data_IF_553287882345
#
_entry.id   IF_553287882345
#
_cell.length_a   1.000
_cell.length_b   1.000
_cell.length_c   1.000
_cell.angle_alpha   90.00
_cell.angle_beta   90.00
_cell.angle_gamma   90.00
#
_symmetry.space_group_name_H-M   'P 1'
#
loop_
_entity.id
_entity.type
_entity.pdbx_description
1 polymer ?
#
# COMPACT_ATOMS: atom_id res chain seq x y z
N UNK A 1 -8.41 28.41 -40.07
CA UNK A 1 -8.00 28.23 -38.77
C UNK A 1 -7.26 27.14 -39.13
N UNK A 2 -5.76 27.55 -38.28
CA UNK A 2 -5.25 26.81 -38.15
C UNK A 2 -5.29 26.02 -36.92
N UNK A 3 -5.06 24.38 -37.20
CA UNK A 3 -5.36 23.88 -35.91
C UNK A 3 -3.70 23.77 -35.32
N UNK A 4 -3.39 24.53 -34.13
CA UNK A 4 -2.13 24.54 -33.42
C UNK A 4 -2.04 23.22 -32.82
N UNK A 5 -0.48 22.13 -33.80
CA UNK A 5 -0.23 21.21 -32.70
C UNK A 5 0.36 21.05 -31.72
N UNK A 6 -0.56 20.73 -30.43
CA UNK A 6 -0.19 20.36 -29.48
C UNK A 6 1.03 19.58 -29.15
N UNK A 7 2.54 20.44 -29.04
CA UNK A 7 3.46 19.36 -28.80
C UNK A 7 3.51 19.34 -27.32
N UNK A 8 2.89 17.63 -27.41
CA UNK A 8 3.46 17.23 -25.94
C UNK A 8 4.49 17.28 -25.40
N UNK A 9 4.92 17.89 -24.32
CA UNK A 9 6.77 17.92 -24.16
C UNK A 9 6.79 16.63 -22.79
N UNK A 10 6.78 15.23 -23.06
CA UNK A 10 6.92 14.32 -22.15
C UNK A 10 7.68 13.97 -21.51
N UNK A 11 8.49 15.23 -21.10
CA UNK A 11 9.58 15.78 -20.47
C UNK A 11 9.08 16.28 -19.04
N UNK A 12 7.91 17.18 -19.08
CA UNK A 12 7.49 18.06 -18.31
C UNK A 12 6.35 16.76 -17.01
N UNK A 13 6.68 15.61 -17.04
CA UNK A 13 5.73 14.21 -16.65
C UNK A 13 6.90 13.71 -15.91
N UNK A 14 8.31 13.39 -16.67
CA UNK A 14 9.22 12.25 -16.43
C UNK A 14 9.60 12.86 -14.85
N UNK A 15 9.39 13.97 -14.80
CA UNK A 15 10.48 14.48 -13.33
C UNK A 15 9.26 14.23 -12.50
N UNK A 16 7.62 14.32 -12.37
CA UNK A 16 6.73 13.80 -10.96
C UNK A 16 6.36 12.06 -11.64
N UNK A 17 6.87 11.63 -12.21
CA UNK A 17 6.73 10.23 -12.62
C UNK A 17 8.00 9.53 -11.22
N UNK A 18 8.99 9.92 -12.03
CA UNK A 18 10.50 9.64 -10.88
C UNK A 18 10.20 9.93 -9.62
N UNK A 19 9.35 11.55 -9.28
CA UNK A 19 9.18 11.33 -7.67
C UNK A 19 8.14 10.70 -7.31
N UNK A 20 6.96 9.84 -7.91
CA UNK A 20 6.00 9.39 -7.84
C UNK A 20 6.97 7.87 -7.35
N UNK A 21 7.59 7.31 -8.23
CA UNK A 21 7.88 6.33 -8.22
C UNK A 21 9.21 6.27 -7.14
N UNK A 22 10.28 7.08 -6.25
CA UNK A 22 10.56 7.25 -5.08
C UNK A 22 9.87 7.34 -3.82
N UNK A 23 9.10 7.97 -4.03
CA UNK A 23 8.21 7.90 -2.53
C UNK A 23 7.28 6.63 -2.54
N UNK A 24 6.88 6.09 -3.62
CA UNK A 24 6.27 4.87 -3.48
C UNK A 24 7.49 3.70 -3.23
N UNK A 25 8.21 4.17 -3.46
CA UNK A 25 9.45 2.85 -3.26
C UNK A 25 9.63 3.12 -1.74
N UNK A 26 9.82 4.12 -0.78
CA UNK A 26 9.99 4.38 0.18
C UNK A 26 8.84 4.33 0.82
N UNK A 27 7.95 3.95 0.31
CA UNK A 27 6.41 4.08 1.64
C UNK A 27 6.77 1.96 1.56
N UNK A 28 6.75 1.64 0.08
CA UNK A 28 6.63 0.16 0.15
C UNK A 28 7.67 -0.39 1.18
N UNK A 29 8.97 0.23 0.80
CA UNK A 29 10.25 -0.59 1.42
C UNK A 29 9.84 -0.68 2.98
N UNK A 30 9.59 0.76 3.57
CA UNK A 30 9.21 1.41 4.85
C UNK A 30 8.14 0.10 5.66
N UNK A 31 7.00 -0.52 4.84
CA UNK A 31 6.03 -0.98 4.82
C UNK A 31 6.73 -2.81 5.26
N UNK A 32 7.68 -2.99 4.25
CA UNK A 32 8.20 -4.34 4.25
C UNK A 32 9.80 -4.76 5.16
N UNK A 33 9.29 -3.52 6.29
CA UNK A 33 10.77 -3.82 6.75
C UNK A 33 10.14 -4.25 8.17
N UNK A 34 10.74 -5.59 8.64
CA UNK A 34 10.77 -6.22 9.48
C UNK A 34 11.32 -5.63 11.39
N UNK A 35 10.96 -6.18 11.90
CA UNK A 35 11.65 -5.69 13.40
C UNK A 35 12.73 -4.75 13.55
N UNK A 36 13.38 -4.82 12.77
CA UNK A 36 14.86 -4.58 12.81
C UNK A 36 15.13 -3.05 12.56
N UNK A 37 14.15 -2.12 11.63
CA UNK A 37 13.60 -0.88 11.63
C UNK A 37 12.49 -0.20 11.57
N UNK A 38 12.66 0.61 12.86
CA UNK A 38 11.28 1.36 13.08
C UNK A 38 10.61 2.02 11.73
N UNK A 39 9.63 1.67 11.26
CA UNK A 39 8.57 2.41 10.36
C UNK A 39 7.33 2.43 10.86
N UNK A 40 7.07 4.10 11.49
CA UNK A 40 6.11 4.03 12.22
C UNK A 40 4.69 4.62 11.31
N UNK A 41 3.77 4.65 11.97
CA UNK A 41 2.83 5.21 11.11
C UNK A 41 2.31 6.56 11.25
N UNK A 42 2.98 7.23 11.83
CA UNK A 42 3.49 8.72 11.25
C UNK A 42 4.11 8.95 9.38
N UNK A 43 5.38 7.96 9.92
CA UNK A 43 6.11 7.78 8.30
C UNK A 43 5.48 7.05 7.16
N UNK A 44 4.42 6.43 7.53
CA UNK A 44 3.60 6.05 6.50
C UNK A 44 2.48 7.24 6.04
N UNK A 45 2.16 7.87 6.67
CA UNK A 45 0.75 8.86 7.18
C UNK A 45 1.59 10.33 6.19
N UNK A 46 2.70 10.25 6.17
CA UNK A 46 4.01 11.07 5.40
C UNK A 46 4.28 10.93 4.55
N UNK A 47 4.31 9.39 4.19
CA UNK A 47 4.52 8.88 2.30
C UNK A 47 3.38 8.73 1.76
N UNK A 48 2.09 8.83 2.65
CA UNK A 48 1.19 8.83 1.47
C UNK A 48 0.37 9.94 1.46
N UNK A 49 0.52 11.28 2.45
CA UNK A 49 0.63 12.66 2.32
C UNK A 49 1.37 12.83 0.47
N UNK A 50 2.55 12.58 0.90
CA UNK A 50 3.27 12.70 -0.58
C UNK A 50 2.73 12.31 -1.71
N UNK A 51 2.47 11.12 -1.28
CA UNK A 51 2.19 10.12 -2.86
C UNK A 51 0.86 11.14 -3.51
N UNK A 52 -0.32 11.64 -2.52
CA UNK A 52 -1.28 12.10 -2.70
C UNK A 52 -1.16 13.68 -3.39
N UNK A 53 -0.06 14.20 -2.90
CA UNK A 53 0.39 15.62 -3.39
C UNK A 53 0.88 15.42 -4.92
N UNK A 54 1.67 14.90 -4.94
CA UNK A 54 2.17 14.07 -6.42
C UNK A 54 1.03 13.71 -7.03
N UNK A 55 0.53 13.10 -6.61
CA UNK A 55 -0.63 12.10 -7.76
C UNK A 55 -1.42 13.92 -8.01
N UNK A 56 -1.96 14.68 -7.36
CA UNK A 56 -2.87 15.85 -7.57
C UNK A 56 -1.91 16.66 -8.75
N UNK A 57 -0.55 17.06 -8.14
CA UNK A 57 0.59 17.45 -9.39
C UNK A 57 0.51 17.31 -10.85
N UNK A 58 0.67 15.59 -10.47
CA UNK A 58 0.75 14.98 -12.28
C UNK A 58 -0.65 15.36 -12.25
N UNK A 59 -1.74 15.10 -11.77
CA UNK A 59 -3.35 15.50 -12.89
C UNK A 59 -3.16 17.00 -13.31
N UNK A 60 -3.01 18.14 -12.25
CA UNK A 60 -2.63 19.38 -12.79
C UNK A 60 -2.02 19.21 -14.32
N UNK A 61 -0.76 18.87 -14.44
CA UNK A 61 -0.09 19.19 -15.66
C UNK A 61 -0.60 17.95 -16.62
N UNK A 62 -1.10 16.66 -16.32
CA UNK A 62 -2.47 16.35 -17.37
C UNK A 62 -3.41 17.24 -17.78
N UNK A 63 -4.09 18.10 -16.98
CA UNK A 63 -5.02 18.63 -17.28
C UNK A 63 -4.54 20.35 -17.97
N UNK A 64 -3.62 20.91 -18.05
CA UNK A 64 -2.77 21.80 -18.48
C UNK A 64 -2.11 21.18 -19.41
N UNK A 65 -1.52 19.98 -19.96
CA UNK A 65 -1.01 19.69 -21.26
C UNK A 65 -2.37 19.25 -22.30
N UNK A 66 -3.74 19.34 -21.80
CA UNK A 66 -4.58 18.79 -22.87
C UNK A 66 -4.65 17.12 -22.74
N UNK A 67 -3.47 16.75 -22.14
CA UNK A 67 -3.65 14.94 -21.81
C UNK A 67 -4.88 14.73 -21.02
N UNK A 68 -5.94 14.55 -21.31
CA UNK A 68 -6.79 13.85 -19.99
C UNK A 68 -6.35 12.48 -19.89
N UNK A 69 -6.11 11.71 -18.29
CA UNK A 69 -6.07 10.79 -18.35
C UNK A 69 -7.69 10.24 -18.38
N UNK A 70 -7.59 9.07 -19.54
CA UNK A 70 -8.89 7.93 -19.30
C UNK A 70 -8.73 7.60 -17.73
N UNK A 71 -10.13 8.50 -17.23
CA UNK A 71 -10.15 7.41 -15.98
C UNK A 71 -10.19 5.92 -16.10
N UNK A 72 -9.10 5.89 -15.45
CA UNK A 72 -8.93 4.09 -14.85
C UNK A 72 -10.66 4.30 -13.90
N UNK A 73 -10.83 3.18 -14.64
CA UNK A 73 -13.11 2.80 -14.17
C UNK A 73 -12.62 3.05 -12.48
N UNK A 74 -13.36 4.30 -11.92
CA UNK A 74 -13.04 4.13 -10.69
C UNK A 74 -13.84 3.01 -9.87
N UNK A 75 -14.44 1.73 -10.47
CA UNK A 75 -14.52 0.61 -9.89
C UNK A 75 -13.45 -0.26 -9.55
N UNK A 76 -12.60 -0.40 -10.63
CA UNK A 76 -11.63 -0.95 -10.76
C UNK A 76 -10.89 -0.59 -9.50
N UNK A 77 -10.00 0.50 -9.04
CA UNK A 77 -9.23 1.38 -8.56
C UNK A 77 -10.17 0.73 -6.83
N UNK A 78 -11.53 0.63 -6.85
CA UNK A 78 -12.28 0.55 -5.78
C UNK A 78 -12.34 -1.14 -4.88
N UNK A 79 -12.16 -1.75 -6.52
CA UNK A 79 -12.45 -3.10 -6.70
C UNK A 79 -10.96 -3.59 -6.01
N UNK A 80 -9.60 -3.17 -6.22
CA UNK A 80 -8.82 -3.24 -6.00
C UNK A 80 -8.45 -3.12 -4.70
N UNK A 81 -8.76 -2.14 -3.90
CA UNK A 81 -9.24 -0.98 -2.74
C UNK A 81 -9.80 -2.63 -1.79
N UNK A 82 -10.83 -3.10 -2.46
CA UNK A 82 -11.77 -3.74 -1.09
C UNK A 82 -11.08 -5.08 -1.03
N UNK A 83 -10.06 -5.82 -2.51
CA UNK A 83 -9.76 -6.66 -2.61
C UNK A 83 -8.10 -6.87 -1.57
N UNK A 84 -7.99 -5.61 -1.34
CA UNK A 84 -6.94 -6.11 -0.59
C UNK A 84 -7.00 -5.85 1.10
N UNK A 85 -7.74 -4.50 0.88
CA UNK A 85 -7.90 -5.18 2.34
C UNK A 85 -9.31 -6.28 3.40
N UNK A 86 -9.98 -6.83 2.31
CA UNK A 86 -10.87 -8.52 2.50
C UNK A 86 -9.32 -9.27 2.82
N UNK A 87 -8.43 -9.60 2.15
CA UNK A 87 -7.10 -10.33 1.81
C UNK A 87 -6.13 -10.09 3.37
N UNK A 88 -6.27 -8.56 3.77
CA UNK A 88 -5.49 -8.25 4.83
C UNK A 88 -6.23 -8.88 6.09
N UNK A 89 -7.67 -8.63 5.89
CA UNK A 89 -8.32 -9.15 7.06
C UNK A 89 -8.51 -10.52 7.39
N UNK A 90 -8.72 -11.26 6.28
CA UNK A 90 -8.45 -13.15 6.46
C UNK A 90 -7.52 -13.25 6.47
N UNK A 91 -5.93 -12.57 6.21
CA UNK A 91 -4.31 -13.17 6.69
C UNK A 91 -4.56 -12.77 8.13
N UNK A 92 -5.14 -11.70 8.91
CA UNK A 92 -5.27 -11.47 10.28
C UNK A 92 -6.15 -12.76 10.97
N UNK A 93 -7.05 -12.76 11.07
CA UNK A 93 -7.66 -13.82 11.10
C UNK A 93 -7.78 -14.97 11.55
N UNK A 94 -6.71 -15.26 10.23
CA UNK A 94 -6.01 -16.79 10.31
C UNK A 94 -4.85 -16.84 10.77
N UNK A 95 -4.22 -15.88 11.44
CA UNK A 95 -2.56 -15.91 12.18
C UNK A 95 -3.21 -16.03 13.81
N UNK A 96 -4.98 -14.65 13.78
CA UNK A 96 -5.47 -15.29 15.08
C UNK A 96 -5.86 -16.47 15.57
N UNK A 97 -6.38 -17.05 14.99
CA UNK A 97 -7.09 -18.59 14.63
C UNK A 97 -5.56 -19.41 15.31
N UNK A 98 -4.72 -19.43 14.33
CA UNK A 98 -3.19 -19.96 14.54
C UNK A 98 -2.28 -19.86 15.51
N UNK A 99 -2.92 -19.00 16.34
CA UNK A 99 -1.84 -18.26 17.61
C UNK A 99 -2.92 -19.25 18.71
N UNK A 100 -4.35 -18.84 18.71
CA UNK A 100 -5.01 -19.89 19.87
C UNK A 100 -4.99 -21.19 19.85
N UNK A 101 -5.25 -21.74 18.73
CA UNK A 101 -4.27 -23.33 18.46
C UNK A 101 -2.77 -23.49 19.37
N UNK A 102 -2.07 -22.60 19.00
CA UNK A 102 -0.80 -23.11 19.30
C UNK A 102 -0.89 -23.16 21.08
N UNK A 103 -1.40 -21.64 21.65
CA UNK A 103 -1.88 -21.54 23.02
C UNK A 103 -2.88 -22.73 23.95
N UNK A 104 -3.81 -23.39 23.09
CA UNK A 104 -4.46 -24.74 23.42
C UNK A 104 -3.36 -25.67 24.01
N UNK A 105 -2.56 -25.82 22.83
CA UNK A 105 -1.69 -26.81 22.48
C UNK A 105 -0.36 -27.01 24.14
N UNK A 106 0.06 -25.50 24.06
CA UNK A 106 1.02 -25.11 24.62
C UNK A 106 -0.09 -25.66 26.04
N UNK A 107 -0.92 -25.40 26.32
CA UNK A 107 -1.69 -25.38 28.04
C UNK A 107 -1.96 -27.17 27.72
N UNK A 108 -2.51 -27.63 27.15
CA UNK A 108 -2.44 -29.15 27.40
C UNK A 108 -1.06 -29.91 27.53
N UNK A 109 -0.84 -29.61 26.61
CA UNK A 109 1.37 -30.31 27.15
C UNK A 109 1.77 -29.86 28.51
N UNK A 110 1.69 -28.35 28.86
CA UNK A 110 1.98 -28.00 30.48
C UNK A 110 1.23 -29.17 31.50
N UNK A 111 -0.36 -28.93 31.41
CA UNK A 111 -1.46 -30.17 31.31
C UNK A 111 -0.74 -31.39 31.91
N UNK A 112 -0.39 -31.67 31.11
CA UNK A 112 -0.07 -33.09 30.47
C UNK A 112 1.88 -33.27 31.31
N UNK A 113 2.42 -32.39 31.43
CA UNK A 113 3.62 -32.63 32.02
C UNK A 113 3.53 -32.17 33.67
N UNK A 114 2.71 -31.94 33.77
CA UNK A 114 1.99 -31.85 35.52
C UNK A 114 1.40 -32.80 36.11
N UNK A 115 0.71 -33.91 35.35
CA UNK A 115 0.66 -35.33 35.74
C UNK A 115 1.34 -36.12 36.41
N UNK A 116 0.52 -36.53 37.51
CA UNK A 116 2.32 -37.10 38.43
C UNK A 116 2.53 -38.81 37.48
N UNK A 117 3.53 -38.66 36.94
CA UNK A 117 3.85 -40.32 36.33
C UNK A 117 3.52 -41.47 37.12
N UNK A 118 2.23 -41.96 37.31
CA UNK A 118 2.09 -43.49 38.31
C UNK A 118 3.65 -44.46 37.65
#
# INVERSE_FOLDING_TARGET
>A
MATAKVSLNVSDFDSVLDLVHQQASKFFTGMQMGSTMPYSIEDAKTDLDGLSKLTDTLHEKLLSSGVNAIPLDSEMLQLDYQATIRKGHEEAENSRITMQRVQTNCATLSKAMNMPRK
#
